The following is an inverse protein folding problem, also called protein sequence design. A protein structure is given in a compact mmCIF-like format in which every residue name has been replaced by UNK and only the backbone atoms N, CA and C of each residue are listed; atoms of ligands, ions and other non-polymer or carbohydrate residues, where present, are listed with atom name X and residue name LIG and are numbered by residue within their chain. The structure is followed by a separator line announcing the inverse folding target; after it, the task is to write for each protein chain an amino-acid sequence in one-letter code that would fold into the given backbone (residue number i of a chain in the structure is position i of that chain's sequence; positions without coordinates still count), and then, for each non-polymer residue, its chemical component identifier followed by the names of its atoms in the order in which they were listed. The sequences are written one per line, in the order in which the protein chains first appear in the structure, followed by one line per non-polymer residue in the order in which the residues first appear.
data_IF_191040019682
#
_entry.id   IF_191040019682
#
_cell.length_a   1.000
_cell.length_b   1.000
_cell.length_c   1.000
_cell.angle_alpha   90.00
_cell.angle_beta   90.00
_cell.angle_gamma   90.00
#
_symmetry.space_group_name_H-M   'P 1'
#
loop_
_entity.id
_entity.type
_entity.pdbx_description
1 polymer ?
#
# COMPACT_ATOMS: atom_id res chain seq x y z
N UNK A 1 2.03 -19.44 -3.75
CA UNK A 1 3.29 -18.42 -3.73
C UNK A 1 3.31 -17.24 -3.85
N UNK A 2 3.73 -16.71 -2.71
CA UNK A 2 3.64 -14.76 -2.64
C UNK A 2 4.63 -14.42 -3.60
N UNK A 3 3.90 -13.10 -3.92
CA UNK A 3 4.24 -13.06 -5.56
C UNK A 3 5.45 -11.55 -4.41
N UNK A 4 6.34 -11.36 -5.31
CA UNK A 4 7.49 -9.99 -4.86
C UNK A 4 6.73 -8.66 -4.39
N UNK A 5 5.60 -8.27 -5.28
CA UNK A 5 4.89 -7.09 -5.06
C UNK A 5 4.62 -7.27 -3.39
N UNK A 6 3.90 -8.37 -3.24
CA UNK A 6 3.44 -8.36 -1.96
C UNK A 6 4.32 -8.48 -0.80
N UNK A 7 5.70 -9.16 -1.14
CA UNK A 7 6.66 -9.33 -0.09
C UNK A 7 7.12 -7.66 -0.02
N UNK A 8 7.01 -6.95 -1.01
CA UNK A 8 7.90 -5.33 -1.38
C UNK A 8 6.45 -4.25 -0.31
N UNK A 9 5.41 -4.81 -0.39
CA UNK A 9 3.99 -4.14 0.33
C UNK A 9 4.54 -4.67 1.67
N UNK A 10 4.74 -5.45 2.25
CA UNK A 10 5.19 -5.69 3.72
C UNK A 10 5.58 -5.44 4.07
N UNK A 11 7.02 -5.23 3.42
CA UNK A 11 7.82 -4.79 3.74
C UNK A 11 8.17 -3.05 4.00
N UNK A 12 6.94 -2.59 2.99
CA UNK A 12 7.10 -0.84 3.13
C UNK A 12 6.19 -0.68 4.51
N UNK A 13 5.12 -1.97 4.67
CA UNK A 13 4.46 -1.36 6.21
C UNK A 13 4.85 -2.03 7.80
N UNK A 14 5.39 -3.03 7.63
CA UNK A 14 6.10 -3.35 8.80
C UNK A 14 7.78 -2.69 9.13
N UNK A 15 8.70 -2.49 8.14
CA UNK A 15 9.92 -2.37 8.32
C UNK A 15 10.06 -0.96 8.04
N UNK A 16 10.45 0.02 9.15
CA UNK A 16 10.42 1.06 9.27
C UNK A 16 11.59 1.72 8.32
N UNK A 17 12.76 1.04 8.67
CA UNK A 17 14.14 1.19 7.77
C UNK A 17 14.19 0.97 6.66
N UNK A 18 13.25 -0.12 6.44
CA UNK A 18 13.20 -0.38 5.29
C UNK A 18 12.62 0.89 4.07
N UNK A 19 11.25 0.99 4.78
CA UNK A 19 10.05 1.96 4.05
C UNK A 19 11.20 3.49 3.53
N UNK A 20 12.10 4.30 4.85
CA UNK A 20 12.94 5.45 4.68
C UNK A 20 13.32 5.23 3.74
N UNK A 21 14.56 4.07 3.43
CA UNK A 21 15.83 3.88 2.40
C UNK A 21 15.31 3.72 1.24
N UNK A 22 14.01 2.64 1.02
CA UNK A 22 13.25 2.85 -0.39
C UNK A 22 12.03 3.48 -1.37
N UNK A 23 11.50 3.80 -0.37
CA UNK A 23 9.92 4.27 -0.57
C UNK A 23 10.47 5.41 -1.75
N UNK A 24 11.31 6.79 -1.48
CA UNK A 24 11.46 7.36 -2.67
C UNK A 24 12.35 7.11 -3.85
N UNK A 25 12.55 5.77 -4.00
CA UNK A 25 12.68 5.10 -5.26
C UNK A 25 11.76 4.41 -5.98
N UNK A 26 10.72 4.19 -5.39
CA UNK A 26 9.70 3.19 -5.77
C UNK A 26 9.07 3.80 -6.48
N UNK A 27 8.51 3.35 -7.65
CA UNK A 27 7.23 3.79 -8.36
C UNK A 27 6.33 3.23 -8.33
N UNK A 28 4.98 3.48 -8.54
CA UNK A 28 3.67 2.61 -8.71
C UNK A 28 3.41 2.09 -9.86
N UNK A 29 4.72 2.23 -11.17
CA UNK A 29 4.65 1.46 -11.86
C UNK A 29 5.13 0.02 -11.93
N UNK A 30 6.07 -0.07 -11.09
CA UNK A 30 6.52 -1.34 -10.11
C UNK A 30 5.35 -2.30 -9.59
N UNK A 31 4.39 -1.96 -9.60
CA UNK A 31 3.19 -3.15 -9.23
C UNK A 31 2.22 -3.42 -10.16
N UNK A 32 2.31 -4.54 -10.60
CA UNK A 32 1.35 -4.93 -11.95
C UNK A 32 -0.17 -5.30 -11.84
N UNK A 33 -0.45 -5.47 -10.19
CA UNK A 33 -2.23 -5.13 -10.21
C UNK A 33 -2.47 -3.52 -9.51
N UNK A 34 -3.80 -3.58 -9.88
CA UNK A 34 -4.22 -2.31 -9.26
C UNK A 34 -4.37 -2.24 -8.10
N UNK A 35 -4.27 -2.82 -7.12
CA UNK A 35 -5.07 -3.05 -6.02
C UNK A 35 -3.52 -3.16 -5.09
N UNK A 36 -2.56 -3.40 -5.67
CA UNK A 36 -1.30 -3.41 -5.23
C UNK A 36 -0.50 -2.18 -5.49
N UNK A 37 -1.17 -1.60 -7.00
CA UNK A 37 -0.62 -0.05 -6.94
C UNK A 37 -1.85 1.02 -6.02
N UNK A 38 -3.07 0.72 -5.55
CA UNK A 38 -3.76 1.41 -5.10
C UNK A 38 -2.84 1.52 -3.26
N UNK A 39 -2.54 0.25 -2.97
CA UNK A 39 -2.15 0.16 -1.58
C UNK A 39 -0.88 0.73 -1.26
N UNK A 40 0.09 0.84 -2.43
CA UNK A 40 1.55 1.82 -2.54
C UNK A 40 1.79 3.18 -2.60
N UNK A 41 0.66 3.94 -3.19
CA UNK A 41 -0.08 5.11 -3.33
C UNK A 41 -0.57 5.47 -2.42
N UNK A 42 -0.97 4.68 -1.01
CA UNK A 42 -1.70 5.11 0.36
C UNK A 42 -0.66 5.17 0.84
N UNK A 43 0.25 3.83 0.83
CA UNK A 43 1.40 3.97 1.88
C UNK A 43 2.03 5.00 1.44
N UNK A 44 2.74 5.72 0.10
CA UNK A 44 3.58 6.23 -0.05
C UNK A 44 2.91 8.46 0.91
N UNK A 45 1.51 8.53 0.32
CA UNK A 45 1.03 9.57 0.75
C UNK A 45 0.99 9.81 2.29
N UNK A 46 0.56 8.43 3.01
CA UNK A 46 0.73 8.67 4.01
C UNK A 46 2.10 9.08 5.02
N UNK A 47 3.17 8.47 4.52
CA UNK A 47 4.80 9.00 4.89
C UNK A 47 4.76 10.13 4.61
N UNK A 48 4.31 10.56 3.38
CA UNK A 48 4.84 11.97 3.09
C UNK A 48 4.20 12.96 4.16
N UNK A 49 2.85 12.38 4.38
CA UNK A 49 2.31 13.58 5.31
C UNK A 49 2.40 13.24 6.88
N UNK A 50 2.95 12.11 7.12
CA UNK A 50 2.78 11.83 9.02
C UNK A 50 4.69 11.32 9.30
N UNK A 51 5.70 11.17 7.77
CA UNK A 51 6.61 10.99 8.54
C UNK A 51 6.62 9.66 8.71
N UNK A 52 5.80 8.68 8.72
CA UNK A 52 5.77 7.50 9.23
C UNK A 52 5.16 6.69 8.45
N UNK A 53 4.96 5.02 9.14
CA UNK A 53 4.16 4.00 8.22
C UNK A 53 3.02 3.75 8.48
N UNK A 54 2.24 3.68 7.52
CA UNK A 54 0.66 3.78 7.79
C UNK A 54 0.08 2.04 8.76
N UNK A 55 -0.76 1.59 9.51
CA UNK A 55 -0.69 0.57 9.85
C UNK A 55 -1.97 -0.03 9.09
N UNK A 56 -2.39 -1.23 8.72
CA UNK A 56 -3.40 -1.68 8.00
C UNK A 56 -4.86 -1.12 8.10
N UNK A 57 -5.40 -0.65 9.48
CA UNK A 57 -6.38 -0.23 9.31
C UNK A 57 -6.10 1.16 9.06
N UNK A 58 -5.34 1.71 9.11
CA UNK A 58 -5.16 3.49 8.90
C UNK A 58 -5.50 3.56 7.01
N UNK A 59 -4.49 1.93 6.61
CA UNK A 59 -4.77 2.15 4.77
C UNK A 59 -6.31 1.60 4.47
N UNK A 60 -7.21 1.20 5.35
CA UNK A 60 -8.28 0.75 5.07
C UNK A 60 -8.97 1.77 5.32
N UNK A 61 -8.94 2.78 6.13
CA UNK A 61 -9.83 3.66 6.24
C UNK A 61 -9.61 4.50 5.57
N UNK A 62 -8.11 5.44 5.08
CA UNK A 62 -8.07 6.02 3.55
C UNK A 62 -8.56 5.20 2.32
N UNK A 63 -8.54 4.23 1.99
CA UNK A 63 -9.18 3.52 0.83
C UNK A 63 -10.51 3.68 0.98
N UNK A 64 -11.40 3.51 1.68
CA UNK A 64 -12.84 4.05 2.36
C UNK A 64 -12.68 5.06 1.91
N UNK A 65 -12.00 6.09 2.40
CA UNK A 65 -12.51 7.81 2.32
C UNK A 65 -12.44 8.09 0.66
N UNK A 66 -12.09 7.08 -0.06
CA UNK A 66 -11.72 7.39 -1.92
C UNK A 66 -12.76 7.49 -2.70
N UNK A 67 -13.19 8.45 -3.22
CA UNK A 67 -14.46 8.23 -4.36
C UNK A 67 -13.92 8.33 -5.62
N UNK A 68 -12.96 7.97 -6.07
CA UNK A 68 -12.24 7.78 -7.47
C UNK A 68 -11.73 6.40 -7.99
N UNK A 69 -12.34 5.82 -6.93
CA UNK A 69 -11.98 4.47 -7.34
C UNK A 69 -13.18 3.46 -7.46
N UNK A 70 -13.88 2.82 -8.19
CA UNK A 70 -14.59 1.87 -8.32
C UNK A 70 -14.52 1.39 -6.92
N UNK A 71 -16.12 0.49 -6.84
CA UNK A 71 -16.17 0.00 -5.82
C UNK A 71 -15.88 -1.68 -5.80
N UNK A 72 -15.79 -1.98 -6.66
CA UNK A 72 -14.97 -3.51 -6.92
C UNK A 72 -13.58 -3.42 -6.70
N UNK A 73 -12.74 -1.90 -7.24
CA UNK A 73 -11.30 -1.99 -6.81
C UNK A 73 -11.08 -1.59 -5.62
N UNK A 74 -11.57 -0.90 -5.08
CA UNK A 74 -11.98 -0.83 -3.60
C UNK A 74 -11.69 -2.53 -2.22
N UNK A 75 -12.66 -3.17 -3.47
CA UNK A 75 -12.82 -4.41 -2.45
C UNK A 75 -11.78 -4.95 -2.73
N UNK A 76 -10.80 -4.87 -3.78
CA UNK A 76 -10.08 -5.76 -4.26
C UNK A 76 -8.64 -5.51 -3.60
N UNK A 77 -8.61 -4.02 -3.23
CA UNK A 77 -7.56 -3.70 -2.37
C UNK A 77 -7.73 -3.94 -1.45
N UNK A 78 -8.94 -3.96 -0.62
CA UNK A 78 -9.54 -4.85 1.14
C UNK A 78 -8.84 -5.60 0.92
N UNK A 79 -9.21 -7.37 0.59
CA UNK A 79 -8.73 -8.00 -0.20
C UNK A 79 -7.42 -8.31 0.34
N UNK A 80 -6.50 -7.86 -0.45
CA UNK A 80 -4.71 -7.71 -1.05
C UNK A 80 -4.58 -7.51 0.74
N UNK A 81 -4.70 -6.24 1.20
CA UNK A 81 -4.59 -5.85 2.78
C UNK A 81 -4.57 -7.17 3.74
N UNK A 82 -5.68 -7.61 3.71
CA UNK A 82 -5.69 -8.42 4.97
C UNK A 82 -5.21 -9.86 4.15
N UNK A 83 -4.35 -9.94 3.37
CA UNK A 83 -3.61 -11.57 2.75
C UNK A 83 -1.99 -10.69 3.28
N UNK A 84 -1.71 -9.63 2.99
CA UNK A 84 -0.31 -9.06 3.51
C UNK A 84 0.19 -9.34 4.72
N UNK A 85 -0.59 -9.80 6.24
CA UNK A 85 -0.44 -10.00 6.94
C UNK A 85 0.23 -11.47 7.11
#
# INVERSE_FOLDING_TARGET
MEKLEDTILRNLLFDEDYTRKTLPFFRDEYFTTFSDRLIFEEIRKYFDKYSKQPSIEALGIELNGRNDIAEEQLKSAMESLETIE
#
